data_IF_200623265962
#
_entry.id   IF_200623265962
#
_cell.length_a   1.000
_cell.length_b   1.000
_cell.length_c   1.000
_cell.angle_alpha   90.00
_cell.angle_beta   90.00
_cell.angle_gamma   90.00
#
_symmetry.space_group_name_H-M   'P 1'
#
loop_
_entity.id
_entity.type
_entity.pdbx_description
1 polymer ?
#
# COMPACT_ATOMS: atom_id res chain seq x y z
N UNK A 1 28.40 5.97 -5.55
CA UNK A 1 27.56 5.99 -6.02
C UNK A 1 27.38 4.30 -6.65
N UNK A 2 28.17 3.70 -6.33
CA UNK A 2 28.41 2.09 -5.99
C UNK A 2 27.16 1.68 -4.70
N UNK A 3 27.15 2.06 -3.75
CA UNK A 3 26.55 2.13 -2.97
C UNK A 3 25.14 1.64 -2.78
N UNK A 4 24.43 2.88 -3.65
CA UNK A 4 23.16 3.21 -3.63
C UNK A 4 22.66 1.58 -4.58
N UNK A 5 23.60 1.67 -5.64
CA UNK A 5 22.79 0.56 -6.95
C UNK A 5 23.15 -0.94 -6.17
N UNK A 6 23.84 -1.22 -5.20
CA UNK A 6 23.63 -2.18 -4.27
C UNK A 6 23.17 -2.61 -3.60
N UNK A 7 22.20 -1.13 -2.69
CA UNK A 7 21.01 -1.29 -1.94
C UNK A 7 19.74 -1.15 -3.34
N UNK A 8 19.47 -0.69 -3.95
CA UNK A 8 18.08 -1.06 -5.42
C UNK A 8 18.37 -2.95 -5.34
N UNK A 9 19.16 -2.90 -5.83
CA UNK A 9 19.59 -4.36 -6.19
C UNK A 9 19.02 -5.52 -5.25
N UNK A 10 19.48 -5.14 -3.51
CA UNK A 10 18.70 -5.62 -2.57
C UNK A 10 17.49 -5.37 -2.59
N UNK A 11 16.57 -4.30 -2.78
CA UNK A 11 15.85 -4.03 -2.29
C UNK A 11 14.73 -4.84 -3.17
N UNK A 12 15.12 -4.97 -4.66
CA UNK A 12 14.39 -5.70 -5.87
C UNK A 12 14.12 -7.05 -5.46
N UNK A 13 15.58 -7.56 -4.44
CA UNK A 13 15.61 -8.88 -4.20
C UNK A 13 14.79 -9.33 -3.17
N UNK A 14 14.40 -8.53 -1.95
CA UNK A 14 13.49 -8.48 -1.13
C UNK A 14 11.88 -8.59 -1.56
N UNK A 15 11.74 -7.57 -2.71
CA UNK A 15 10.50 -7.36 -3.04
C UNK A 15 10.13 -8.84 -3.68
N UNK A 16 10.77 -9.07 -4.51
CA UNK A 16 10.68 -10.33 -5.29
C UNK A 16 10.54 -11.62 -3.99
N UNK A 17 11.24 -11.72 -3.29
CA UNK A 17 10.78 -12.58 -2.28
C UNK A 17 10.37 -12.63 -1.43
N UNK A 18 9.28 -11.59 -0.75
CA UNK A 18 7.85 -11.78 -0.30
C UNK A 18 6.80 -11.93 -1.27
N UNK A 19 6.82 -11.61 -2.41
CA UNK A 19 5.66 -11.98 -3.34
C UNK A 19 6.25 -13.23 -3.81
N UNK A 20 6.82 -13.97 -3.76
CA UNK A 20 6.97 -15.74 -4.31
C UNK A 20 7.17 -16.38 -3.17
N UNK A 21 7.86 -16.03 -1.78
CA UNK A 21 8.09 -16.71 -1.05
C UNK A 21 8.70 -18.10 -0.77
N UNK A 22 9.40 -17.95 -2.31
CA UNK A 22 10.27 -18.98 -1.96
C UNK A 22 9.97 -20.15 -3.02
N UNK A 23 8.43 -19.77 -3.70
CA UNK A 23 7.47 -20.45 -4.50
C UNK A 23 7.79 -20.43 -6.04
N UNK A 24 8.48 -20.79 -6.73
CA UNK A 24 8.82 -19.92 -7.92
C UNK A 24 7.40 -20.40 -8.93
N UNK A 25 6.20 -20.16 -8.86
CA UNK A 25 5.22 -20.02 -9.14
C UNK A 25 5.15 -19.49 -10.23
N UNK A 26 4.42 -19.25 -11.60
CA UNK A 26 4.10 -18.64 -12.37
C UNK A 26 2.75 -17.52 -11.66
N UNK A 27 2.96 -15.87 -11.73
CA UNK A 27 2.15 -15.42 -11.06
C UNK A 27 1.73 -14.17 -12.52
N UNK A 28 0.42 -14.06 -12.82
CA UNK A 28 -0.38 -13.17 -13.97
C UNK A 28 0.43 -11.53 -13.76
N UNK A 29 0.37 -11.11 -14.56
CA UNK A 29 0.39 -9.67 -14.25
C UNK A 29 -0.33 -8.70 -13.44
N UNK A 30 -1.57 -8.99 -14.22
CA UNK A 30 -2.65 -8.59 -13.21
C UNK A 30 -3.08 -9.00 -11.82
N UNK A 31 -2.67 -10.65 -11.40
CA UNK A 31 -2.41 -10.62 -9.92
C UNK A 31 -1.05 -10.09 -9.19
N UNK A 32 0.05 -9.64 -9.97
CA UNK A 32 1.27 -9.32 -9.41
C UNK A 32 0.98 -7.73 -8.99
N UNK A 33 0.10 -7.12 -9.96
CA UNK A 33 -0.03 -5.89 -9.62
C UNK A 33 -0.95 -5.82 -8.34
N UNK A 34 -2.26 -6.74 -8.16
CA UNK A 34 -3.40 -6.86 -7.35
C UNK A 34 -2.18 -6.84 -5.88
N UNK A 35 -1.34 -7.97 -6.02
CA UNK A 35 -0.44 -8.36 -5.03
C UNK A 35 0.09 -7.24 -4.65
N UNK A 36 0.50 -5.51 -4.98
CA UNK A 36 1.55 -5.10 -5.03
C UNK A 36 0.72 -3.80 -4.64
N UNK A 37 -0.55 -3.85 -5.08
CA UNK A 37 -1.25 -2.57 -4.86
C UNK A 37 -2.38 -2.78 -3.04
N UNK A 38 -2.99 -4.44 -3.39
CA UNK A 38 -3.78 -4.60 -1.72
C UNK A 38 -3.43 -5.20 -1.31
N UNK A 39 -2.53 -6.14 -1.28
CA UNK A 39 -2.05 -7.39 0.04
C UNK A 39 -0.76 -6.48 0.73
N UNK A 40 0.64 -5.80 -0.56
CA UNK A 40 1.70 -5.73 0.30
C UNK A 40 1.47 -3.59 0.45
N UNK A 41 0.67 -3.00 -0.33
CA UNK A 41 0.59 -1.95 -0.59
C UNK A 41 1.35 -0.71 -0.51
N UNK A 42 2.22 -1.89 -1.26
CA UNK A 42 3.58 -0.53 -2.07
C UNK A 42 3.61 0.28 -3.58
N UNK A 43 2.36 -0.11 -4.02
CA UNK A 43 2.32 0.60 -5.24
C UNK A 43 0.30 1.03 -5.57
N UNK A 44 0.42 2.12 -5.82
CA UNK A 44 -0.92 2.55 -6.92
C UNK A 44 -0.82 1.78 -8.19
N UNK A 45 -1.69 1.02 -8.60
CA UNK A 45 -2.12 0.24 -9.60
C UNK A 45 -1.34 1.00 -11.37
N UNK A 46 -1.25 2.11 -11.51
CA UNK A 46 -0.83 2.44 -12.71
C UNK A 46 1.34 2.49 -12.58
N UNK A 47 1.37 2.76 -10.82
CA UNK A 47 2.91 2.53 -10.93
C UNK A 47 3.41 1.06 -10.81
N UNK A 48 2.44 0.31 -10.69
CA UNK A 48 3.01 -1.22 -10.23
C UNK A 48 2.87 -1.79 -11.90
N UNK A 49 1.89 -1.41 -13.05
CA UNK A 49 2.71 -1.76 -14.03
C UNK A 49 3.48 -1.10 -14.43
N UNK A 50 3.88 0.11 -14.17
CA UNK A 50 5.24 0.51 -14.77
C UNK A 50 6.53 -0.62 -14.03
N UNK A 51 6.42 -0.41 -12.76
CA UNK A 51 7.30 -1.33 -12.21
C UNK A 51 7.60 -2.92 -12.55
N UNK A 52 6.43 -3.46 -12.50
CA UNK A 52 6.50 -4.98 -13.42
C UNK A 52 7.20 -5.04 -14.68
N UNK A 53 6.86 -3.73 -15.45
CA UNK A 53 7.42 -3.51 -16.93
C UNK A 53 8.91 -3.29 -17.10
N UNK A 54 9.45 -2.66 -16.26
CA UNK A 54 10.58 -1.90 -16.06
C UNK A 54 11.11 -2.90 -15.34
N UNK A 55 11.05 -4.15 -14.48
CA UNK A 55 11.74 -5.49 -13.94
C UNK A 55 11.49 -6.65 -14.94
N UNK A 56 10.47 -6.72 -15.74
CA UNK A 56 10.89 -7.67 -17.09
C UNK A 56 12.40 -7.22 -18.05
N UNK A 57 11.77 -5.97 -18.65
CA UNK A 57 12.73 -4.88 -19.13
C UNK A 57 14.27 -5.44 -18.69
N UNK A 58 14.75 -5.12 -17.81
CA UNK A 58 15.49 -5.60 -16.79
C UNK A 58 16.63 -6.58 -16.53
N UNK A 59 15.36 -7.41 -17.00
CA UNK A 59 15.74 -8.98 -16.64
C UNK A 59 15.62 -9.55 -15.27
N UNK A 60 15.09 -9.08 -14.30
CA UNK A 60 14.54 -9.07 -13.26
C UNK A 60 13.35 -10.89 -13.07
N UNK A 61 12.33 -10.08 -13.92
CA UNK A 61 11.07 -11.07 -14.50
C UNK A 61 11.09 -11.54 -15.75
N UNK A 62 10.93 -12.99 -15.51
CA UNK A 62 10.76 -13.50 -16.95
C UNK A 62 9.38 -13.84 -17.72
N UNK A 63 8.58 -13.14 -18.35
CA UNK A 63 7.27 -13.61 -18.98
C UNK A 63 7.58 -14.81 -19.65
N UNK A 64 6.44 -15.87 -18.76
CA UNK A 64 6.32 -17.33 -19.23
C UNK A 64 5.00 -17.47 -20.23
N UNK A 65 4.81 -18.51 -20.50
CA UNK A 65 2.97 -18.49 -20.93
C UNK A 65 1.90 -18.59 -19.99
N UNK A 66 2.43 -18.94 -19.16
CA UNK A 66 1.65 -19.24 -17.66
C UNK A 66 1.51 -17.78 -16.63
N UNK A 67 2.58 -16.89 -16.61
CA UNK A 67 3.11 -15.52 -16.00
C UNK A 67 3.91 -15.24 -15.52
N UNK A 68 4.33 -14.48 -14.94
CA UNK A 68 5.55 -13.86 -15.01
C UNK A 68 6.19 -14.69 -13.43
N UNK A 69 7.78 -14.87 -13.27
CA UNK A 69 8.54 -15.77 -12.64
C UNK A 69 9.68 -14.60 -12.31
N UNK A 70 10.41 -14.87 -11.03
CA UNK A 70 11.54 -14.03 -11.23
C UNK A 70 12.54 -14.91 -11.87
N UNK A 71 13.75 -13.99 -11.92
CA UNK A 71 14.93 -14.85 -12.68
C UNK A 71 15.87 -15.40 -11.28
N UNK A 72 15.78 -15.49 -10.49
CA UNK A 72 16.62 -15.64 -9.25
C UNK A 72 15.92 -16.25 -7.95
N UNK A 73 17.02 -16.78 -7.66
CA UNK A 73 15.90 -17.96 -6.51
C UNK A 73 15.84 -17.20 -5.09
N UNK A 74 14.28 -16.89 -4.63
CA UNK A 74 13.83 -16.33 -3.76
C UNK A 74 13.92 -16.78 -2.44
N UNK A 75 14.47 -18.32 -2.41
CA UNK A 75 14.39 -19.12 -0.93
C UNK A 75 15.66 -18.59 -0.01
N UNK A 76 16.67 -17.76 -0.77
CA UNK A 76 17.89 -17.76 0.12
C UNK A 76 17.12 -15.54 0.42
N UNK A 77 16.46 -15.19 0.11
CA UNK A 77 16.50 -13.69 0.67
C UNK A 77 15.61 -13.32 1.61
N UNK A 78 15.60 -13.34 2.81
CA UNK A 78 15.03 -13.04 3.72
C UNK A 78 14.88 -11.65 4.13
N UNK A 79 13.51 -10.34 4.03
CA UNK A 79 13.02 -9.49 4.20
C UNK A 79 12.98 -9.17 5.36
N UNK A 80 13.74 -8.15 6.26
CA UNK A 80 13.65 -7.94 7.81
C UNK A 80 11.63 -7.23 8.14
N UNK A 81 11.84 -7.70 9.21
CA UNK A 81 10.25 -7.06 10.13
C UNK A 81 9.98 -5.88 9.92
N UNK A 82 8.88 -5.51 9.08
CA UNK A 82 8.43 -4.18 8.91
C UNK A 82 9.79 -3.42 7.56
N UNK A 83 9.98 -4.48 7.07
CA UNK A 83 10.94 -3.66 5.83
C UNK A 83 9.62 -2.90 5.00
N UNK A 84 9.97 -1.88 3.88
CA UNK A 84 9.01 -1.39 2.89
C UNK A 84 10.48 -0.66 1.85
N UNK A 85 9.76 -1.33 0.21
CA UNK A 85 10.57 -1.32 -0.73
C UNK A 85 11.10 0.61 -1.31
N UNK A 86 12.02 0.40 -1.13
CA UNK A 86 11.94 2.05 -1.97
C UNK A 86 11.72 1.55 -3.42
N UNK A 87 10.30 2.46 -3.60
CA UNK A 87 9.65 2.69 -5.10
C UNK A 87 10.48 2.60 -6.01
N UNK A 88 11.73 3.72 -6.31
CA UNK A 88 12.72 4.06 -7.29
C UNK A 88 13.45 3.05 -7.61
N UNK A 89 13.48 2.05 -6.52
CA UNK A 89 14.75 0.53 -7.06
C UNK A 89 13.60 -0.43 -7.82
N UNK A 90 12.25 -0.01 -7.95
CA UNK A 90 11.18 -1.10 -8.31
C UNK A 90 10.41 -0.79 -9.68
N UNK A 91 10.63 0.93 -9.70
CA UNK A 91 10.76 1.47 -11.05
C UNK A 91 11.29 1.95 -12.06
N UNK A 92 12.33 2.09 -11.36
CA UNK A 92 14.02 2.29 -11.78
C UNK A 92 14.81 1.36 -11.30
N UNK A 93 15.17 -0.61 -11.94
CA UNK A 93 16.02 -1.12 -11.47
C UNK A 93 17.19 -0.99 -11.98
N UNK A 94 18.31 -1.81 -11.44
CA UNK A 94 19.41 -1.87 -11.89
C UNK A 94 19.18 -2.35 -13.04
N UNK A 95 20.24 -3.13 -14.01
CA UNK A 95 20.47 -4.02 -14.96
C UNK A 95 20.06 -5.49 -13.95
N UNK A 96 19.65 -6.99 -13.86
CA UNK A 96 19.75 -8.04 -13.56
C UNK A 96 21.31 -8.76 -13.69
N UNK A 97 22.37 -8.79 -13.02
CA UNK A 97 23.49 -9.73 -13.39
C UNK A 97 23.36 -10.34 -12.62
N UNK A 98 22.97 -11.68 -13.24
CA UNK A 98 23.02 -13.27 -12.46
C UNK A 98 25.14 -13.02 -11.69
N UNK A 99 25.10 -13.21 -10.53
CA UNK A 99 26.60 -13.79 -10.35
C UNK A 99 26.77 -14.81 -10.21
N UNK A 100 25.83 -15.52 -11.65
CA UNK A 100 27.08 -16.59 -12.09
C UNK A 100 27.66 -15.86 -13.42
N UNK A 101 29.16 -15.88 -13.31
CA UNK A 101 29.89 -15.24 -14.44
C UNK A 101 29.63 -16.23 -15.11
N UNK A 102 29.47 -15.45 -16.95
CA UNK A 102 30.88 -16.13 -17.92
C UNK A 102 31.21 -15.18 -18.24
N UNK A 103 32.56 -14.75 -18.43
CA UNK A 103 32.99 -13.98 -18.83
C UNK A 103 32.36 -14.13 -20.49
N UNK A 104 32.35 -12.91 -21.33
CA UNK A 104 32.58 -12.52 -22.70
C UNK A 104 32.12 -11.34 -23.29
N UNK A 105 32.63 -10.50 -23.32
CA UNK A 105 32.47 -9.66 -24.52
C UNK A 105 31.43 -8.40 -24.07
N UNK A 106 32.07 -7.55 -23.80
CA UNK A 106 31.82 -5.84 -24.21
C UNK A 106 32.05 -5.93 -25.57
N UNK A 107 31.70 -5.74 -26.11
CA UNK A 107 31.20 -4.55 -27.42
C UNK A 107 30.44 -3.48 -27.77
N UNK A 108 30.44 -2.14 -27.40
CA UNK A 108 29.92 -1.14 -28.09
C UNK A 108 30.17 -0.95 -29.59
N UNK A 109 28.71 -0.86 -30.20
CA UNK A 109 29.08 -0.37 -31.37
C UNK A 109 27.87 0.84 -31.75
N UNK A 110 28.33 2.12 -31.51
CA UNK A 110 27.74 3.49 -31.63
C UNK A 110 27.43 3.18 -33.38
N UNK A 111 26.47 4.31 -33.77
CA UNK A 111 25.90 4.37 -35.03
C UNK A 111 24.59 3.75 -35.91
N UNK A 112 23.73 4.13 -36.35
CA UNK A 112 23.50 5.05 -37.34
C UNK A 112 22.15 5.80 -37.35
N UNK A 113 22.37 6.81 -37.49
CA UNK A 113 20.93 7.88 -38.10
C UNK A 113 21.21 8.14 -39.40
N UNK A 114 20.17 8.27 -40.67
CA UNK A 114 19.73 9.11 -40.51
C UNK A 114 18.96 10.29 -41.32
N UNK A 115 18.64 11.55 -40.88
CA UNK A 115 18.02 12.62 -41.96
C UNK A 115 17.97 12.46 -43.03
N UNK A 116 17.28 12.53 -44.47
CA UNK A 116 17.40 13.88 -44.99
C UNK A 116 15.87 14.62 -45.09
N UNK A 117 15.71 15.87 -44.90
CA UNK A 117 16.03 17.13 -45.61
C UNK A 117 14.62 17.15 -46.86
N UNK A 118 13.72 18.32 -46.72
CA UNK A 118 12.96 19.10 -47.59
C UNK A 118 12.53 18.76 -48.71
N UNK A 119 11.28 19.12 -49.26
CA UNK A 119 10.77 20.40 -50.12
C UNK A 119 9.55 19.85 -50.57
N UNK A 120 8.06 20.92 -50.23
CA UNK A 120 8.16 21.92 -50.63
C UNK A 120 7.03 22.42 -51.83
N UNK A 121 5.81 22.80 -51.11
CA UNK A 121 5.01 23.52 -52.40
C UNK A 121 3.74 22.64 -52.35
N UNK A 122 2.31 23.22 -52.35
CA UNK A 122 1.95 24.76 -51.58
C UNK A 122 -0.10 24.92 -51.82
N UNK A 123 -0.40 25.41 -50.91
CA UNK A 123 -1.45 26.16 -51.92
C UNK A 123 -3.19 25.10 -51.07
N UNK A 124 -4.32 25.63 -50.15
CA UNK A 124 -4.35 26.87 -50.83
C UNK A 124 -5.77 27.15 -50.05
N UNK A 125 -5.92 28.34 -49.24
CA UNK A 125 -7.51 29.04 -48.74
C UNK A 125 -8.53 28.33 -48.16
N UNK A 126 -9.51 28.80 -47.56
CA UNK A 126 -10.67 29.86 -46.96
C UNK A 126 -11.55 29.09 -45.94
N UNK A 127 -11.71 29.89 -45.37
CA UNK A 127 -12.51 30.91 -44.52
C UNK A 127 -13.74 31.31 -45.51
N UNK A 128 -15.31 30.98 -45.07
CA UNK A 128 -15.64 32.36 -43.92
C UNK A 128 -16.78 31.60 -42.98
N UNK A 129 -17.15 31.73 -41.74
CA UNK A 129 -17.26 33.12 -40.80
C UNK A 129 -18.51 33.18 -40.55
N UNK A 130 -18.86 33.36 -39.28
CA UNK A 130 -20.11 33.85 -38.38
C UNK A 130 -21.00 33.32 -38.28
N UNK A 131 -22.35 32.92 -36.92
CA UNK A 131 -23.06 34.22 -36.48
C UNK A 131 -24.00 33.72 -35.60
N UNK A 132 -24.04 34.17 -34.07
CA UNK A 132 -25.63 34.46 -33.39
C UNK A 132 -25.14 33.66 -32.32
N UNK A 133 -25.40 33.91 -31.32
CA UNK A 133 -25.61 35.18 -30.37
C UNK A 133 -26.61 34.65 -29.18
N UNK A 134 -26.51 35.06 -28.05
CA UNK A 134 -27.42 35.47 -26.75
C UNK A 134 -28.31 34.34 -26.60
N UNK A 135 -28.37 34.36 -25.02
CA UNK A 135 -29.41 34.29 -24.13
C UNK A 135 -29.52 33.40 -22.54
N UNK A 136 -29.68 35.21 -22.24
CA UNK A 136 -29.48 35.35 -20.59
C UNK A 136 -30.63 35.01 -20.05
N UNK A 137 -30.35 34.36 -18.49
CA UNK A 137 -31.05 34.75 -17.62
C UNK A 137 -32.41 33.59 -17.03
N UNK A 138 -32.49 33.80 -15.69
CA UNK A 138 -32.22 34.27 -14.11
C UNK A 138 -32.93 33.39 -13.51
N UNK A 139 -32.39 33.17 -12.04
CA UNK A 139 -32.76 33.34 -10.65
C UNK A 139 -33.87 32.49 -10.76
N UNK A 140 -33.70 31.35 -9.77
CA UNK A 140 -34.53 31.84 -8.12
C UNK A 140 -34.59 30.65 -6.66
N UNK A 141 -34.22 31.23 -6.21
CA UNK A 141 -34.13 30.35 -4.50
C UNK A 141 -35.53 29.21 -4.11
N UNK A 142 -34.78 28.10 -3.87
CA UNK A 142 -35.39 27.28 -2.98
C UNK A 142 -34.58 26.53 -2.16
N UNK A 143 -34.69 26.67 -0.87
CA UNK A 143 -34.32 25.89 0.13
C UNK A 143 -35.35 25.36 0.96
N UNK A 144 -34.99 23.83 0.96
CA UNK A 144 -35.83 22.76 1.37
C UNK A 144 -34.61 21.75 2.39
N UNK A 145 -34.42 21.90 3.41
CA UNK A 145 -34.18 21.01 4.57
C UNK A 145 -35.05 19.98 5.29
N UNK A 146 -35.28 18.34 4.32
CA UNK A 146 -35.73 17.35 4.96
C UNK A 146 -34.51 15.99 4.48
N UNK A 147 -34.15 15.82 5.61
CA UNK A 147 -33.55 14.61 6.26
C UNK A 147 -33.40 13.50 5.41
N UNK A 148 -32.55 12.87 5.47
CA UNK A 148 -31.99 11.22 4.89
C UNK A 148 -32.77 9.71 5.37
N UNK A 149 -32.83 8.99 3.84
CA UNK A 149 -34.16 8.37 4.11
C UNK A 149 -33.40 7.08 4.97
N UNK A 150 -34.97 6.42 5.94
CA UNK A 150 -34.78 5.38 6.89
C UNK A 150 -34.65 4.24 5.57
N UNK A 151 -33.43 3.81 4.96
CA UNK A 151 -33.59 2.50 4.39
C UNK A 151 -32.53 1.96 4.28
N UNK A 152 -31.54 1.24 5.16
CA UNK A 152 -30.63 -0.08 4.92
C UNK A 152 -30.74 -0.92 6.36
N UNK A 153 -31.80 -1.37 6.69
CA UNK A 153 -32.13 -2.23 7.78
C UNK A 153 -32.31 -3.67 7.10
N UNK A 154 -31.83 -3.47 6.20
CA UNK A 154 -31.92 -5.20 5.79
C UNK A 154 -31.05 -5.82 4.68
N UNK A 155 -29.65 -5.54 5.53
CA UNK A 155 -28.27 -6.61 5.42
C UNK A 155 -27.78 -6.86 6.83
N UNK A 156 -28.04 -7.07 7.79
CA UNK A 156 -27.12 -7.84 8.52
C UNK A 156 -26.93 -9.02 9.24
N UNK A 157 -25.79 -9.71 8.58
CA UNK A 157 -25.03 -10.54 8.77
C UNK A 157 -25.32 -10.72 9.99
N UNK A 158 -25.86 -12.07 10.91
CA UNK A 158 -25.73 -13.05 11.76
C UNK A 158 -24.29 -12.42 12.51
N UNK A 159 -23.82 -11.85 13.52
CA UNK A 159 -23.00 -11.65 14.22
C UNK A 159 -22.84 -12.38 15.25
N UNK A 160 -22.05 -13.73 15.36
CA UNK A 160 -21.62 -14.07 16.35
C UNK A 160 -20.57 -13.16 17.08
N UNK A 161 -20.91 -12.54 17.84
CA UNK A 161 -20.15 -12.18 18.88
C UNK A 161 -18.35 -12.66 18.82
N UNK A 162 -17.34 -11.43 18.32
CA UNK A 162 -16.12 -12.22 18.34
C UNK A 162 -15.27 -12.93 19.48
N UNK A 163 -15.23 -13.99 19.86
CA UNK A 163 -15.04 -14.47 20.88
C UNK A 163 -14.04 -14.29 21.53
N UNK A 164 -13.44 -13.24 21.98
CA UNK A 164 -12.82 -12.64 22.77
C UNK A 164 -12.56 -13.04 23.79
N UNK A 165 -13.38 -14.23 24.53
CA UNK A 165 -13.01 -15.31 25.64
C UNK A 165 -11.60 -15.72 25.87
N UNK A 166 -11.05 -15.85 24.69
CA UNK A 166 -9.58 -16.82 24.33
C UNK A 166 -7.91 -15.87 24.96
N UNK A 167 -8.21 -15.12 25.00
CA UNK A 167 -7.35 -14.49 25.67
C UNK A 167 -7.19 -14.05 27.36
N UNK A 168 -6.26 -14.59 27.88
CA UNK A 168 -5.93 -14.95 29.23
C UNK A 168 -6.25 -13.36 29.75
N UNK A 169 -5.76 -12.34 29.07
CA UNK A 169 -5.76 -11.22 29.62
C UNK A 169 -6.74 -10.22 29.32
N UNK A 170 -8.02 -10.98 28.89
CA UNK A 170 -8.89 -9.95 29.40
C UNK A 170 -8.97 -10.59 30.89
N UNK A 171 -8.67 -11.07 31.34
CA UNK A 171 -9.24 -11.42 32.95
C UNK A 171 -8.64 -9.85 33.42
N UNK A 172 -7.65 -9.21 33.07
CA UNK A 172 -6.88 -8.24 33.13
C UNK A 172 -7.51 -6.95 33.31
N UNK A 173 -8.76 -6.60 32.17
CA UNK A 173 -9.36 -5.40 31.89
C UNK A 173 -10.27 -4.75 33.48
N UNK A 174 -10.40 -5.36 33.58
CA UNK A 174 -11.17 -4.40 35.18
C UNK A 174 -10.13 -4.11 35.94
N UNK A 175 -8.54 -4.76 36.14
CA UNK A 175 -8.01 -4.25 36.84
C UNK A 175 -7.09 -2.99 36.36
N UNK A 176 -7.09 -2.92 34.69
CA UNK A 176 -6.78 -2.06 34.02
C UNK A 176 -7.41 -1.17 34.41
N UNK A 177 -8.62 -0.97 34.33
CA UNK A 177 -9.79 0.23 34.62
C UNK A 177 -9.43 1.29 35.60
N UNK A 178 -9.16 0.47 36.84
CA UNK A 178 -9.16 0.98 38.08
C UNK A 178 -7.60 1.46 38.53
N UNK A 179 -6.63 0.91 37.82
CA UNK A 179 -5.58 1.47 37.69
C UNK A 179 -5.36 2.64 36.88
N UNK A 180 -5.63 2.30 36.30
CA UNK A 180 -5.71 4.13 34.93
C UNK A 180 -6.93 4.85 35.91
N UNK A 181 -7.31 4.60 36.44
CA UNK A 181 -8.42 5.61 37.41
C UNK A 181 -7.45 5.82 38.59
N UNK A 182 -7.16 5.39 39.07
CA UNK A 182 -6.42 5.84 40.23
C UNK A 182 -4.93 6.95 39.57
N UNK A 183 -4.26 6.85 38.67
CA UNK A 183 -3.21 7.30 38.54
C UNK A 183 -3.73 8.07 37.47
N UNK A 184 -4.49 8.22 36.31
CA UNK A 184 -4.78 9.47 35.90
C UNK A 184 -5.80 10.59 36.42
N UNK A 185 -6.22 10.17 37.31
CA UNK A 185 -7.86 10.77 38.05
C UNK A 185 -8.45 11.32 37.34
N UNK A 186 -8.73 10.07 36.17
CA UNK A 186 -10.41 9.97 35.49
C UNK A 186 -11.11 9.07 36.38
N UNK A 187 -12.13 9.36 35.87
CA UNK A 187 -13.52 8.46 36.69
C UNK A 187 -13.16 7.00 35.89
N UNK A 188 -13.70 6.13 36.66
CA UNK A 188 -14.09 4.71 35.92
C UNK A 188 -14.92 4.56 34.83
N UNK A 189 -15.62 5.03 35.32
CA UNK A 189 -16.98 5.64 33.99
C UNK A 189 -16.55 6.13 32.69
N UNK A 190 -15.26 7.14 33.01
CA UNK A 190 -14.79 7.72 31.85
C UNK A 190 -13.88 7.12 31.21
N UNK A 191 -13.19 6.11 31.94
CA UNK A 191 -12.61 5.29 31.07
C UNK A 191 -13.12 3.86 30.84
N UNK A 192 -13.95 3.83 31.19
CA UNK A 192 -14.72 2.62 30.22
C UNK A 192 -15.36 3.32 29.02
N UNK A 193 -15.84 4.58 29.15
CA UNK A 193 -16.64 5.17 27.88
C UNK A 193 -15.26 5.42 26.57
N UNK A 194 -14.62 6.00 27.19
CA UNK A 194 -13.19 6.26 26.23
C UNK A 194 -12.40 5.04 25.65
N UNK A 195 -12.67 3.85 26.23
CA UNK A 195 -11.85 2.78 25.91
C UNK A 195 -13.10 2.05 24.60
N UNK A 196 -14.51 1.62 25.23
CA UNK A 196 -15.49 1.88 23.88
C UNK A 196 -15.79 2.31 22.84
N UNK A 197 -15.37 3.88 23.08
CA UNK A 197 -15.32 4.93 22.03
C UNK A 197 -13.68 4.37 21.05
N UNK A 198 -12.38 4.19 21.65
CA UNK A 198 -11.31 3.74 20.79
C UNK A 198 -11.37 2.44 19.87
N UNK A 199 -12.04 1.32 20.90
CA UNK A 199 -12.61 0.09 20.32
C UNK A 199 -13.32 0.01 19.15
N UNK A 200 -14.41 0.97 19.46
CA UNK A 200 -15.44 1.24 18.07
C UNK A 200 -14.24 1.61 16.98
N UNK A 201 -13.81 2.88 17.11
CA UNK A 201 -13.20 3.49 15.99
C UNK A 201 -11.75 2.79 15.31
N UNK A 202 -11.36 1.74 16.10
CA UNK A 202 -10.13 1.18 15.68
C UNK A 202 -10.36 -0.13 15.34
N UNK A 203 -11.71 -1.01 15.61
CA UNK A 203 -12.19 -2.33 14.73
C UNK A 203 -11.82 -3.39 15.69
N UNK A 204 -11.38 -4.46 14.83
CA UNK A 204 -11.12 -5.55 15.84
C UNK A 204 -9.98 -5.43 16.94
N UNK A 205 -10.05 -4.50 18.01
CA UNK A 205 -9.34 -4.36 18.85
C UNK A 205 -9.72 -5.40 20.27
N UNK A 206 -8.80 -5.46 21.04
CA UNK A 206 -9.57 -6.43 22.46
C UNK A 206 -9.39 -5.01 23.40
N UNK A 207 -10.09 -5.04 24.48
CA UNK A 207 -10.41 -4.43 25.22
C UNK A 207 -9.46 -3.91 26.36
N UNK A 208 -8.19 -4.93 26.90
CA UNK A 208 -6.85 -4.48 27.41
C UNK A 208 -5.78 -3.79 26.76
N UNK A 209 -6.41 -4.12 25.12
CA UNK A 209 -5.29 -3.29 24.45
C UNK A 209 -5.61 -1.89 24.19
N UNK A 210 -6.80 -1.07 24.55
CA UNK A 210 -7.23 0.03 24.25
C UNK A 210 -6.87 0.59 25.29
N UNK A 211 -7.02 -0.15 26.30
CA UNK A 211 -6.63 0.64 27.71
C UNK A 211 -5.04 0.84 28.31
N UNK A 212 -4.35 0.27 27.50
CA UNK A 212 -2.86 0.54 26.93
C UNK A 212 -2.44 1.91 26.52
N UNK A 213 -3.53 2.24 25.35
CA UNK A 213 -3.02 3.38 24.44
C UNK A 213 -4.00 4.65 25.24
N UNK A 214 -5.31 4.30 26.07
CA UNK A 214 -5.50 4.96 26.86
C UNK A 214 -4.76 5.33 28.07
N UNK A 215 -3.83 4.40 28.84
CA UNK A 215 -2.56 4.35 29.63
C UNK A 215 -1.57 5.55 29.29
N UNK A 216 -1.09 5.01 27.72
CA UNK A 216 -0.21 6.36 27.31
C UNK A 216 -0.37 7.73 27.04
N UNK A 217 -2.06 8.06 26.16
CA UNK A 217 -2.36 8.87 26.46
C UNK A 217 -2.47 10.15 27.12
N UNK A 218 -2.85 9.46 28.88
CA UNK A 218 -2.63 10.13 29.84
C UNK A 218 -1.24 10.10 30.87
N UNK A 219 -0.10 10.01 29.77
CA UNK A 219 1.30 9.61 30.06
C UNK A 219 1.42 8.88 31.07
N UNK A 220 1.06 7.85 31.42
CA UNK A 220 1.41 6.44 31.89
C UNK A 220 2.75 5.83 31.32
N UNK A 221 3.86 5.55 31.78
CA UNK A 221 4.77 4.43 32.02
C UNK A 221 3.84 2.83 31.32
N UNK A 222 4.06 2.84 30.48
CA UNK A 222 3.61 1.66 29.59
C UNK A 222 4.23 0.32 30.22
N UNK A 223 5.40 0.62 30.53
CA UNK A 223 6.21 -0.34 31.55
C UNK A 223 5.28 -1.11 32.86
N UNK A 224 5.05 0.26 33.79
CA UNK A 224 3.87 -0.29 35.12
C UNK A 224 2.85 -1.21 34.67
N UNK A 225 2.35 -0.88 32.96
CA UNK A 225 1.44 -1.70 32.47
C UNK A 225 1.84 -3.23 32.32
N UNK A 226 3.08 -3.16 31.89
CA UNK A 226 3.20 -4.34 31.34
C UNK A 226 3.73 -4.93 32.65
N UNK A 227 4.37 -4.90 33.40
CA UNK A 227 4.36 -5.97 34.74
C UNK A 227 2.92 -6.23 35.33
N UNK A 228 2.06 -5.29 35.13
CA UNK A 228 0.69 -6.24 35.74
C UNK A 228 0.16 -7.51 34.71
N UNK A 229 0.82 -7.47 33.41
CA UNK A 229 0.76 -9.09 32.86
C UNK A 229 2.17 -10.27 33.30
N UNK A 230 2.34 -10.02 34.16
CA UNK A 230 3.56 -11.01 34.35
C UNK A 230 3.30 -11.92 35.97
#
# INVERSE_FOLDING_TARGET
MSDESSRAVDDVRRALAMTWKGEMLPITSEDLVRIWCYDTQWFEAAVAELAISSLVENGWLEMTGQGLIPCLDTAEVTAPLGWWPRLESLTNPPLFITSAAPALASTASEMTAPRPTERRVGGEMAAPEKAGMSGTGDVSSGEEVIQPPVAAAELAPSTSPPQNDADPRMQLVPRLVKYIARKSGIEVNEIERRMQRKQRALGPITPWLCLIFIAKEQGLAVDDIIEMFA
#
